data_IF_794765596172
#
_entry.id   IF_794765596172
#
_cell.length_a   1.000
_cell.length_b   1.000
_cell.length_c   1.000
_cell.angle_alpha   90.00
_cell.angle_beta   90.00
_cell.angle_gamma   90.00
#
_symmetry.space_group_name_H-M   'P 1'
#
loop_
_entity.id
_entity.type
_entity.pdbx_description
1 polymer ?
#
# COMPACT_ATOMS: atom_id res chain seq x y z
N UNK A 1 11.61 2.47 17.39
CA UNK A 1 11.78 2.63 15.70
C UNK A 1 10.59 1.64 15.44
N UNK A 2 9.36 2.34 15.92
CA UNK A 2 8.11 1.25 15.86
C UNK A 2 7.88 0.80 14.11
N UNK A 3 8.26 -0.45 13.88
CA UNK A 3 7.79 -1.38 12.80
C UNK A 3 6.42 -1.71 12.70
N UNK A 4 5.65 -1.07 11.80
CA UNK A 4 4.06 -1.05 11.88
C UNK A 4 3.83 -2.51 11.37
N UNK A 5 3.42 -3.11 12.50
CA UNK A 5 3.21 -4.54 12.18
C UNK A 5 2.00 -4.69 10.77
N UNK A 6 2.66 -5.04 9.67
CA UNK A 6 2.08 -5.20 8.40
C UNK A 6 1.49 -7.18 8.64
N UNK A 7 0.80 -7.53 9.59
CA UNK A 7 -0.11 -8.30 9.82
C UNK A 7 -1.05 -8.71 9.04
N UNK A 8 -1.29 -7.39 8.20
CA UNK A 8 -2.17 -7.05 7.32
C UNK A 8 -2.36 -7.99 5.85
N UNK A 9 -3.47 -8.57 5.55
CA UNK A 9 -3.43 -9.41 3.98
C UNK A 9 -2.95 -8.13 3.21
N UNK A 10 -2.18 -8.65 2.27
CA UNK A 10 -1.06 -7.74 1.10
C UNK A 10 -2.35 -7.49 0.31
N UNK A 11 -3.14 -7.57 0.01
CA UNK A 11 -4.39 -7.17 -0.68
C UNK A 11 -5.30 -5.95 -0.23
N UNK A 12 -5.30 -5.94 0.84
CA UNK A 12 -5.56 -4.20 1.94
C UNK A 12 -4.85 -3.65 1.72
N UNK A 13 -2.93 -3.71 1.88
CA UNK A 13 -2.22 -2.93 1.43
C UNK A 13 -2.32 -1.95 0.40
N UNK A 14 -2.24 -3.23 -0.81
CA UNK A 14 -1.89 -3.10 -1.71
C UNK A 14 -3.51 -2.11 -2.59
N UNK A 15 -4.19 -2.32 -1.97
CA UNK A 15 -5.76 -1.47 -2.30
C UNK A 15 -5.56 0.03 -1.58
N UNK A 16 -5.37 -0.27 -0.24
CA UNK A 16 -5.19 1.28 0.14
C UNK A 16 -3.58 2.16 -0.48
N UNK A 17 -2.83 1.67 -1.24
CA UNK A 17 -2.06 2.16 -1.65
C UNK A 17 -2.21 2.74 -2.88
N UNK A 18 -3.10 1.90 -3.65
CA UNK A 18 -3.84 2.41 -4.89
C UNK A 18 -4.73 3.33 -4.89
N UNK A 19 -5.25 3.28 -4.13
CA UNK A 19 -6.85 4.36 -3.89
C UNK A 19 -5.82 5.44 -3.37
N UNK A 20 -4.88 5.73 -2.24
CA UNK A 20 -4.32 7.01 -1.69
C UNK A 20 -3.48 7.72 -2.95
N UNK A 21 -2.86 6.69 -3.77
CA UNK A 21 -2.29 6.99 -4.87
C UNK A 21 -3.12 7.41 -6.58
N UNK A 22 -4.21 7.41 -6.91
CA UNK A 22 -5.00 7.58 -7.34
C UNK A 22 -5.97 8.94 -7.13
N UNK A 23 -6.10 8.82 -5.77
CA UNK A 23 -7.07 9.34 -5.03
C UNK A 23 -6.36 11.09 -4.88
N UNK A 24 -5.08 11.15 -4.65
CA UNK A 24 -4.61 12.32 -3.78
C UNK A 24 -3.86 13.30 -4.86
N UNK A 25 -3.43 12.80 -5.89
CA UNK A 25 -3.15 13.34 -7.19
C UNK A 25 -4.07 14.44 -7.90
N UNK A 26 -4.97 13.07 -7.99
CA UNK A 26 -6.91 13.87 -8.92
C UNK A 26 -7.04 14.70 -7.68
N UNK A 27 -7.58 14.99 -6.41
CA UNK A 27 -8.25 15.70 -5.87
C UNK A 27 -7.28 16.96 -5.87
N UNK A 28 -5.91 16.87 -5.47
CA UNK A 28 -5.07 18.15 -5.24
C UNK A 28 -5.09 18.81 -6.80
N UNK A 29 -5.20 18.10 -7.87
CA UNK A 29 -5.29 18.59 -9.13
C UNK A 29 -6.57 19.45 -9.31
N UNK A 30 -7.54 19.10 -9.11
CA UNK A 30 -8.94 19.95 -9.50
C UNK A 30 -9.03 21.07 -8.30
N UNK A 31 -8.70 20.54 -6.76
CA UNK A 31 -8.62 21.41 -5.79
C UNK A 31 -7.37 22.63 -5.70
N UNK A 32 -6.73 22.58 -6.91
CA UNK A 32 -5.48 23.56 -7.40
C UNK A 32 -5.88 24.26 -8.45
N UNK A 33 -6.59 23.75 -9.45
CA UNK A 33 -7.27 24.22 -10.58
C UNK A 33 -8.75 25.22 -10.15
N UNK A 34 -9.27 24.83 -9.03
CA UNK A 34 -10.69 25.20 -8.40
C UNK A 34 -10.33 27.07 -7.75
N UNK A 35 -8.70 26.64 -6.95
CA UNK A 35 -8.45 28.01 -6.26
C UNK A 35 -8.06 28.91 -7.01
N UNK A 36 -7.04 28.45 -8.06
CA UNK A 36 -6.56 29.73 -8.76
C UNK A 36 -7.32 30.04 -9.92
N UNK A 37 -7.83 31.21 -9.95
CA UNK A 37 -8.98 31.80 -10.78
C UNK A 37 -8.24 32.55 -11.89
N UNK A 38 -8.50 32.42 -13.09
CA UNK A 38 -7.75 32.85 -14.34
C UNK A 38 -7.73 34.18 -14.45
N UNK A 39 -8.15 34.76 -13.27
CA UNK A 39 -7.68 36.56 -13.81
C UNK A 39 -6.89 37.42 -12.77
N UNK A 40 -6.40 36.56 -11.83
CA UNK A 40 -5.51 36.84 -10.63
C UNK A 40 -4.05 36.78 -11.43
N UNK A 41 -3.73 35.90 -12.08
CA UNK A 41 -2.13 35.96 -12.61
C UNK A 41 -1.79 36.34 -13.91
N UNK A 42 -0.73 36.90 -14.08
CA UNK A 42 0.06 37.52 -15.66
C UNK A 42 0.12 36.37 -16.92
N UNK A 43 0.03 35.44 -16.38
CA UNK A 43 0.47 33.85 -17.17
C UNK A 43 -0.19 33.02 -17.20
N UNK A 44 -1.82 32.55 -16.90
CA UNK A 44 -2.60 31.35 -16.45
C UNK A 44 -2.15 30.18 -17.14
N UNK A 45 -1.92 29.81 -18.57
CA UNK A 45 -1.88 28.59 -19.49
C UNK A 45 -0.29 28.35 -18.96
N UNK A 46 0.68 28.94 -18.40
CA UNK A 46 2.23 28.10 -17.95
C UNK A 46 1.60 27.58 -16.41
N UNK A 47 0.89 28.44 -15.30
CA UNK A 47 0.46 27.59 -14.10
C UNK A 47 -0.20 26.46 -14.19
N UNK A 48 -1.22 26.64 -14.70
CA UNK A 48 -1.89 25.25 -15.38
C UNK A 48 -1.20 23.85 -15.64
N UNK A 49 -0.02 24.30 -16.91
CA UNK A 49 0.83 23.15 -17.32
C UNK A 49 1.76 23.07 -16.06
N UNK A 50 2.23 23.70 -14.93
CA UNK A 50 3.12 23.43 -13.91
C UNK A 50 2.02 22.69 -13.13
N UNK A 51 0.48 22.98 -12.49
CA UNK A 51 0.12 21.92 -11.93
C UNK A 51 0.37 20.36 -12.54
N UNK A 52 -0.10 20.43 -13.70
CA UNK A 52 -0.28 19.02 -14.70
C UNK A 52 1.24 18.58 -14.70
N UNK A 53 1.77 19.33 -14.90
CA UNK A 53 3.37 18.65 -14.53
C UNK A 53 3.58 17.83 -13.41
N UNK A 54 3.05 18.73 -12.25
CA UNK A 54 3.40 17.97 -10.61
C UNK A 54 2.08 16.85 -10.63
N UNK A 55 1.71 17.08 -10.89
CA UNK A 55 0.40 16.18 -10.80
C UNK A 55 0.58 14.77 -11.20
N UNK A 56 1.36 14.94 -12.51
CA UNK A 56 1.59 13.42 -13.53
C UNK A 56 2.61 12.71 -12.82
N UNK A 57 3.89 13.83 -12.40
CA UNK A 57 5.04 13.27 -11.73
C UNK A 57 4.68 12.75 -10.47
N UNK A 58 3.50 13.13 -9.65
CA UNK A 58 3.15 12.41 -8.32
C UNK A 58 2.50 11.29 -8.63
N UNK A 59 1.46 11.28 -9.68
CA UNK A 59 0.85 9.92 -10.04
C UNK A 59 1.90 8.90 -10.69
N UNK A 60 2.98 9.25 -11.38
CA UNK A 60 3.89 8.11 -11.47
C UNK A 60 4.67 7.83 -10.38
N UNK A 61 4.85 8.49 -9.49
CA UNK A 61 5.97 8.19 -8.55
C UNK A 61 5.17 6.98 -7.53
N UNK A 62 3.90 7.69 -7.12
CA UNK A 62 2.90 6.58 -6.84
C UNK A 62 2.94 5.49 -7.14
N UNK A 63 2.65 5.49 -8.66
CA UNK A 63 2.73 3.76 -9.30
C UNK A 63 3.90 3.02 -9.14
N UNK A 64 5.12 3.74 -9.07
CA UNK A 64 6.42 2.61 -8.83
C UNK A 64 6.69 2.24 -7.53
N UNK A 65 5.86 3.00 -6.73
CA UNK A 65 6.07 3.17 -4.98
C UNK A 65 4.86 1.76 -5.17
N UNK A 66 3.81 1.53 -5.73
CA UNK A 66 3.10 0.28 -5.26
C UNK A 66 3.17 -0.76 -5.92
N UNK A 67 4.18 -0.41 -7.15
CA UNK A 67 4.77 -1.63 -8.01
C UNK A 67 5.87 -2.56 -7.14
N UNK A 68 6.56 -1.30 -6.55
CA UNK A 68 7.67 -2.20 -5.57
C UNK A 68 7.23 -2.43 -4.25
N UNK A 69 6.01 -2.59 -3.48
CA UNK A 69 5.17 -2.74 -2.29
C UNK A 69 4.51 -4.43 -3.17
N UNK A 70 3.64 -4.57 -4.41
CA UNK A 70 3.55 -5.49 -4.80
C UNK A 70 4.75 -6.55 -5.00
N UNK A 71 5.67 -6.51 -5.54
CA UNK A 71 7.43 -7.08 -5.62
C UNK A 71 7.26 -7.81 -4.08
N UNK A 72 7.58 -6.66 -3.23
CA UNK A 72 7.37 -7.59 -1.82
C UNK A 72 7.03 -8.40 -1.16
N UNK A 73 5.20 -8.21 -1.84
CA UNK A 73 4.40 -9.05 -1.06
C UNK A 73 4.39 -10.78 -1.92
N UNK A 74 4.68 -9.97 -3.49
CA UNK A 74 5.13 -11.31 -4.52
C UNK A 74 6.08 -12.36 -3.67
N UNK A 75 7.45 -11.68 -3.13
CA UNK A 75 8.45 -11.99 -3.20
C UNK A 75 8.01 -13.02 -1.34
N UNK A 76 7.64 -12.33 -0.46
CA UNK A 76 6.88 -12.82 0.84
C UNK A 76 6.13 -14.16 0.54
N UNK A 77 5.14 -14.03 -0.12
CA UNK A 77 3.88 -14.91 -0.75
C UNK A 77 5.24 -16.29 -1.15
N UNK A 78 6.52 -16.03 -2.16
CA UNK A 78 6.79 -17.26 -2.63
C UNK A 78 7.94 -17.84 -1.62
N UNK A 79 8.33 -17.17 -0.40
CA UNK A 79 9.29 -17.94 0.65
C UNK A 79 8.64 -18.63 1.27
N UNK A 80 7.24 -18.11 1.77
CA UNK A 80 6.48 -18.72 2.79
C UNK A 80 5.58 -20.42 2.16
N UNK A 81 6.11 -20.41 0.92
CA UNK A 81 5.52 -21.62 0.82
C UNK A 81 3.73 -21.74 0.80
N UNK A 82 3.55 -22.47 0.11
CA UNK A 82 2.44 -23.31 0.42
C UNK A 82 1.58 -23.42 2.01
N UNK A 83 0.36 -23.11 2.31
CA UNK A 83 -0.35 -23.71 4.19
C UNK A 83 0.60 -24.62 4.30
N UNK A 84 1.44 -25.04 5.05
CA UNK A 84 1.60 -26.52 5.84
C UNK A 84 1.18 -26.75 6.52
N UNK A 85 -0.46 -27.47 6.17
CA UNK A 85 -1.52 -28.15 6.62
C UNK A 85 -0.18 -29.46 7.65
N UNK A 86 0.48 -29.04 8.42
CA UNK A 86 1.13 -30.19 9.61
C UNK A 86 -0.20 -31.15 9.70
N UNK A 87 0.18 -32.52 9.14
CA UNK A 87 -0.78 -33.83 9.06
C UNK A 87 -0.99 -33.86 10.83
N UNK A 88 -2.54 -34.70 11.13
CA UNK A 88 -2.29 -34.97 12.73
C UNK A 88 -1.04 -35.63 13.35
N UNK A 89 -0.45 -35.06 13.85
CA UNK A 89 0.83 -36.37 14.56
C UNK A 89 -0.32 -37.33 16.04
N UNK A 90 -0.40 -38.45 15.83
CA UNK A 90 -1.15 -39.14 16.89
C UNK A 90 -0.49 -38.30 18.13
N UNK A 91 -1.14 -37.64 19.09
CA UNK A 91 -0.62 -37.44 20.36
C UNK A 91 -0.60 -38.66 21.04
N UNK A 92 0.53 -38.83 21.96
CA UNK A 92 0.03 -40.22 23.08
C UNK A 92 -0.56 -39.44 24.01
N UNK A 93 -1.45 -41.02 24.38
CA UNK A 93 -2.19 -40.41 25.78
C UNK A 93 -1.54 -39.80 26.99
N UNK A 94 -1.82 -38.67 27.28
CA UNK A 94 -0.90 -37.96 28.64
C UNK A 94 -1.65 -38.93 29.50
N UNK A 95 0.12 -39.29 30.18
CA UNK A 95 0.36 -40.31 31.30
C UNK A 95 -0.10 -39.64 32.79
N UNK A 96 -1.25 -40.02 33.02
CA UNK A 96 -1.54 -39.49 34.50
C UNK A 96 -0.36 -39.20 35.21
N UNK A 97 0.38 -39.84 35.50
CA UNK A 97 1.49 -40.00 36.42
C UNK A 97 2.23 -38.84 36.49
N UNK A 98 2.82 -38.07 35.79
CA UNK A 98 2.86 -36.45 35.32
C UNK A 98 2.06 -35.32 36.14
N UNK A 99 1.09 -35.56 36.21
CA UNK A 99 0.41 -34.46 36.88
C UNK A 99 0.63 -34.41 38.52
N UNK A 100 1.50 -35.58 39.09
CA UNK A 100 1.34 -35.75 40.72
C UNK A 100 2.58 -35.57 41.68
N UNK A 101 3.92 -34.79 40.02
CA UNK A 101 4.67 -34.08 40.51
C UNK A 101 5.49 -32.86 40.72
#
# INVERSE_FOLDING_TARGET
MAFLPMTGSCKRLLLGTAAATLGLPLLLGEFAKHFMQPGLSDDPVRQQLLVDYIVIGALVFGLTMILTVAIGCWVRRVMQGPARSADPYPLPHEDPRARSQ
#
